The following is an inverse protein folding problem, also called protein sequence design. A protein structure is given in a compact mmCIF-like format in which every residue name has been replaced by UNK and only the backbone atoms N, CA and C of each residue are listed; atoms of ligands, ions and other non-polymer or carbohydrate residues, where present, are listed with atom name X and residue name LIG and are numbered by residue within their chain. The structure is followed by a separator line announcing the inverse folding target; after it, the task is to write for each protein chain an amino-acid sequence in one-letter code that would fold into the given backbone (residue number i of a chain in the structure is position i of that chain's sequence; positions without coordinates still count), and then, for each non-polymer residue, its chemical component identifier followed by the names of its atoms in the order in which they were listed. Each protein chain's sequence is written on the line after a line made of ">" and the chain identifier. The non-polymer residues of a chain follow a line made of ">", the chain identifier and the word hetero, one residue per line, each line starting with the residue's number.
data_IF_768826045682
#
_entry.id   IF_768826045682
#
_cell.length_a   1.000
_cell.length_b   1.000
_cell.length_c   1.000
_cell.angle_alpha   90.00
_cell.angle_beta   90.00
_cell.angle_gamma   90.00
#
_symmetry.space_group_name_H-M   'P 1'
#
loop_
_entity.id
_entity.type
_entity.pdbx_description
1 polymer ?
#
# COMPACT_ATOMS: atom_id res chain seq x y z
N UNK A 1 94.70 9.27 -3.57
CA UNK A 1 93.14 9.27 -2.92
C UNK A 1 92.68 8.86 -4.63
N UNK A 2 91.47 7.64 -4.31
CA UNK A 2 90.50 7.11 -5.14
C UNK A 2 89.22 7.86 -5.25
N UNK A 3 88.67 8.55 -5.60
CA UNK A 3 87.11 8.32 -5.94
C UNK A 3 86.88 8.82 -7.46
N UNK A 4 85.69 7.73 -7.77
CA UNK A 4 85.48 7.54 -8.92
C UNK A 4 84.32 8.18 -9.76
N UNK A 5 84.34 8.47 -11.08
CA UNK A 5 83.75 8.42 -12.01
C UNK A 5 82.56 7.53 -12.07
N UNK A 6 81.19 8.51 -12.29
CA UNK A 6 79.86 7.56 -12.86
C UNK A 6 79.23 8.59 -13.00
N UNK A 7 79.05 8.62 -14.90
CA UNK A 7 77.78 9.01 -15.72
C UNK A 7 76.56 7.73 -15.58
N UNK A 8 75.84 8.67 -16.18
CA UNK A 8 74.31 8.30 -16.99
C UNK A 8 73.55 7.92 -15.70
N UNK A 9 72.32 7.79 -16.31
CA UNK A 9 71.36 8.52 -17.31
C UNK A 9 70.17 9.31 -16.69
N UNK A 10 69.47 10.41 -17.78
CA UNK A 10 68.38 11.11 -17.61
C UNK A 10 67.21 10.58 -17.60
N UNK A 11 66.58 9.78 -16.85
CA UNK A 11 64.91 9.51 -17.49
C UNK A 11 63.94 10.44 -16.85
N UNK A 12 63.02 11.44 -17.38
CA UNK A 12 61.91 11.83 -17.04
C UNK A 12 60.88 10.96 -16.90
N UNK A 13 59.99 10.91 -15.61
CA UNK A 13 58.97 10.16 -15.50
C UNK A 13 57.90 10.94 -14.89
N UNK A 14 56.98 10.89 -16.04
CA UNK A 14 55.92 11.74 -16.24
C UNK A 14 55.25 11.58 -14.76
N UNK A 15 54.41 12.25 -13.65
CA UNK A 15 53.44 11.60 -12.32
C UNK A 15 52.42 11.60 -13.25
N UNK A 16 51.70 9.99 -13.74
CA UNK A 16 50.55 9.44 -14.23
C UNK A 16 49.52 9.99 -12.62
N UNK A 17 48.91 10.58 -12.95
CA UNK A 17 47.64 10.56 -11.77
C UNK A 17 46.42 10.21 -12.25
N UNK A 18 46.62 8.90 -12.07
CA UNK A 18 45.77 7.73 -12.01
C UNK A 18 44.30 8.31 -10.89
N UNK A 19 43.41 9.22 -12.29
CA UNK A 19 42.32 9.23 -11.89
C UNK A 19 41.49 7.92 -11.70
N UNK A 20 41.07 7.22 -10.41
CA UNK A 20 40.56 6.21 -10.13
C UNK A 20 39.45 6.94 -10.08
N UNK A 21 38.67 6.09 -11.56
CA UNK A 21 36.90 6.03 -11.27
C UNK A 21 36.63 5.49 -9.75
N UNK A 22 35.94 6.38 -9.93
CA UNK A 22 34.97 5.93 -8.08
C UNK A 22 33.72 5.27 -9.22
N UNK A 23 33.82 4.45 -9.39
CA UNK A 23 32.96 3.38 -9.58
C UNK A 23 31.40 3.41 -8.50
N UNK A 24 30.63 4.50 -8.63
CA UNK A 24 29.58 4.19 -7.59
C UNK A 24 29.03 3.06 -7.61
N UNK A 25 29.34 1.87 -7.08
CA UNK A 25 28.36 0.49 -6.70
C UNK A 25 26.86 0.81 -6.37
N UNK A 26 25.98 1.36 -7.13
CA UNK A 26 24.94 1.60 -7.17
C UNK A 26 24.63 -0.25 -6.63
N UNK A 27 24.09 -0.06 -5.43
CA UNK A 27 23.40 -1.54 -4.67
C UNK A 27 21.83 -1.29 -5.75
N UNK A 28 21.49 -1.88 -6.41
CA UNK A 28 19.87 -1.69 -6.75
C UNK A 28 19.65 -2.99 -5.59
N UNK A 29 19.29 -1.43 -4.55
CA UNK A 29 18.03 -2.72 -3.36
C UNK A 29 16.97 -2.82 -3.94
N UNK A 30 16.75 -4.37 -3.70
CA UNK A 30 15.72 -4.69 -4.79
C UNK A 30 14.20 -4.32 -3.59
N UNK A 31 13.33 -3.57 -4.00
CA UNK A 31 12.21 -3.28 -3.63
C UNK A 31 12.00 -4.09 -3.11
N UNK A 32 11.16 -4.34 -0.69
CA UNK A 32 10.84 -4.97 -1.09
C UNK A 32 9.30 -4.98 -1.55
N UNK A 33 9.21 -6.07 -2.15
CA UNK A 33 7.55 -6.48 -2.63
C UNK A 33 6.41 -6.41 -1.58
N UNK A 34 5.25 -5.99 -1.16
CA UNK A 34 4.15 -6.38 -0.68
C UNK A 34 3.44 -6.81 -1.46
N UNK A 35 2.55 -7.87 -1.12
CA UNK A 35 1.66 -8.92 -1.58
C UNK A 35 0.31 -9.00 -1.56
N UNK A 36 -0.63 -8.05 -1.94
CA UNK A 36 -1.51 -7.77 -1.18
C UNK A 36 -2.69 -9.14 -1.50
N UNK A 37 -3.10 -9.65 -1.03
CA UNK A 37 -3.54 -10.87 -0.91
C UNK A 37 -5.08 -10.59 -1.75
N UNK A 38 -5.42 -10.83 -3.19
CA UNK A 38 -6.52 -10.61 -4.01
C UNK A 38 -7.68 -11.49 -3.54
N UNK A 39 -8.63 -10.63 -3.08
CA UNK A 39 -9.93 -10.79 -2.60
C UNK A 39 -10.62 -11.24 -4.15
N UNK A 40 -11.18 -12.13 -4.37
CA UNK A 40 -12.39 -12.18 -5.72
C UNK A 40 -13.10 -11.76 -5.04
N UNK A 41 -14.15 -11.14 -6.09
CA UNK A 41 -15.53 -10.59 -6.13
C UNK A 41 -16.59 -11.91 -5.16
N UNK A 42 -16.46 -12.63 -5.83
CA UNK A 42 -17.38 -13.79 -5.62
C UNK A 42 -17.31 -14.17 -4.00
N UNK A 43 -15.52 -14.38 -3.56
CA UNK A 43 -15.34 -14.57 -2.08
C UNK A 43 -16.41 -13.34 -0.85
N UNK A 44 -16.07 -12.40 -1.35
CA UNK A 44 -16.46 -10.39 -0.71
C UNK A 44 -17.69 -10.57 -0.93
N UNK A 45 -18.57 -11.04 -1.91
CA UNK A 45 -20.09 -11.59 -2.11
C UNK A 45 -20.69 -12.16 -1.45
N UNK A 46 -20.32 -13.36 -1.48
CA UNK A 46 -20.31 -14.71 -0.46
C UNK A 46 -20.07 -14.09 1.06
N UNK A 47 -18.89 -13.36 1.94
CA UNK A 47 -18.76 -12.57 2.81
C UNK A 47 -20.29 -11.50 3.34
N UNK A 48 -20.53 -11.04 2.36
CA UNK A 48 -21.62 -10.14 2.42
C UNK A 48 -22.88 -10.57 2.54
N UNK A 49 -23.02 -11.44 2.34
CA UNK A 49 -24.81 -12.42 2.10
C UNK A 49 -24.36 -12.68 3.63
N UNK A 50 -23.58 -13.29 4.19
CA UNK A 50 -23.41 -14.10 5.57
C UNK A 50 -23.82 -13.00 6.74
N UNK A 51 -22.69 -11.50 6.07
CA UNK A 51 -23.14 -10.21 6.88
C UNK A 51 -24.70 -9.72 7.06
N UNK A 52 -25.30 -9.88 5.79
CA UNK A 52 -26.78 -9.62 5.87
C UNK A 52 -27.49 -10.72 5.91
N UNK A 53 -27.57 -12.04 6.21
CA UNK A 53 -27.93 -13.14 6.98
C UNK A 53 -27.96 -12.92 8.56
N UNK A 54 -27.20 -12.40 9.36
CA UNK A 54 -26.53 -12.64 10.39
C UNK A 54 -27.25 -11.59 11.04
N UNK A 55 -27.64 -9.90 10.29
CA UNK A 55 -27.94 -8.65 10.39
C UNK A 55 -29.73 -8.93 10.57
N UNK A 56 -30.25 -9.64 9.98
CA UNK A 56 -31.55 -9.99 9.54
C UNK A 56 -32.16 -10.95 10.61
N UNK A 57 -31.37 -11.73 10.53
CA UNK A 57 -31.15 -12.81 11.68
C UNK A 57 -31.92 -12.46 13.56
N UNK A 58 -30.48 -11.01 13.73
CA UNK A 58 -30.69 -10.51 14.81
C UNK A 58 -30.62 -9.22 14.90
N UNK A 59 -32.55 -8.76 14.73
CA UNK A 59 -32.35 -7.01 14.90
C UNK A 59 -32.21 -6.65 16.10
N UNK A 60 -31.84 -5.63 16.48
CA UNK A 60 -30.99 -5.12 17.58
C UNK A 60 -29.74 -5.18 18.47
N UNK A 61 -29.02 -6.31 17.81
CA UNK A 61 -27.62 -6.48 18.34
C UNK A 61 -26.91 -5.43 17.82
N UNK A 62 -25.77 -4.75 18.57
CA UNK A 62 -24.85 -4.13 18.51
C UNK A 62 -24.26 -4.31 17.24
N UNK A 63 -23.28 -4.03 16.46
CA UNK A 63 -21.84 -4.67 15.40
C UNK A 63 -21.10 -5.34 16.24
N UNK A 64 -20.71 -4.90 17.78
CA UNK A 64 -19.97 -5.32 18.59
C UNK A 64 -20.23 -7.10 18.54
N UNK A 65 -21.40 -7.14 18.92
CA UNK A 65 -22.18 -8.87 18.74
C UNK A 65 -22.89 -9.27 18.04
N UNK A 66 -22.63 -8.87 16.67
CA UNK A 66 -22.88 -8.86 15.62
C UNK A 66 -21.27 -9.63 14.11
N UNK A 67 -20.18 -8.89 15.12
CA UNK A 67 -18.89 -9.26 14.48
C UNK A 67 -18.44 -10.49 15.64
N UNK A 68 -18.58 -10.96 16.98
CA UNK A 68 -18.88 -12.14 17.55
C UNK A 68 -19.36 -13.38 17.35
N UNK A 69 -20.59 -12.97 16.45
CA UNK A 69 -21.56 -14.10 15.77
C UNK A 69 -20.91 -14.59 14.18
N UNK A 70 -20.40 -13.59 13.77
CA UNK A 70 -19.70 -13.54 12.37
C UNK A 70 -18.70 -14.44 12.51
N UNK A 71 -18.15 -14.51 13.91
CA UNK A 71 -16.35 -14.60 13.93
C UNK A 71 -16.24 -16.02 14.20
N UNK A 72 -17.47 -16.41 15.02
CA UNK A 72 -18.29 -18.10 15.75
C UNK A 72 -18.14 -18.59 14.73
N UNK A 73 -19.25 -18.34 13.85
CA UNK A 73 -19.70 -19.12 12.43
C UNK A 73 -18.06 -19.10 12.00
N UNK A 74 -17.44 -18.48 11.17
CA UNK A 74 -16.47 -18.87 10.57
C UNK A 74 -15.13 -19.65 11.01
N UNK A 75 -15.01 -19.35 12.75
CA UNK A 75 -14.33 -20.32 13.10
C UNK A 75 -14.78 -21.42 13.19
N UNK A 76 -16.02 -22.38 13.81
CA UNK A 76 -16.62 -23.12 13.86
C UNK A 76 -17.16 -23.27 12.11
N UNK A 77 -17.19 -23.10 11.23
CA UNK A 77 -17.32 -23.10 9.51
C UNK A 77 -16.25 -24.61 8.99
N UNK A 78 -16.60 -25.27 8.17
CA UNK A 78 -16.12 -26.80 7.68
C UNK A 78 -15.89 -26.06 5.82
N UNK A 79 -14.61 -26.26 5.49
CA UNK A 79 -14.20 -26.53 4.55
C UNK A 79 -14.42 -25.07 3.18
N UNK A 80 -15.75 -24.61 2.95
CA UNK A 80 -16.37 -23.90 2.28
C UNK A 80 -16.18 -22.67 2.90
N UNK A 81 -16.10 -22.46 4.57
CA UNK A 81 -16.04 -20.79 4.61
C UNK A 81 -14.33 -20.54 4.77
N UNK A 82 -13.41 -21.37 4.22
CA UNK A 82 -12.20 -21.00 4.85
C UNK A 82 -11.54 -19.93 4.12
N UNK A 83 -11.84 -19.87 2.81
CA UNK A 83 -11.64 -18.18 2.36
C UNK A 83 -11.98 -17.20 3.16
N UNK A 84 -13.78 -17.36 3.26
CA UNK A 84 -13.86 -15.83 4.01
C UNK A 84 -13.48 -16.04 5.58
N UNK A 85 -13.10 -17.06 6.14
CA UNK A 85 -12.86 -17.06 7.18
C UNK A 85 -11.45 -16.39 7.07
N UNK A 86 -10.28 -16.75 6.29
CA UNK A 86 -8.97 -16.23 5.84
C UNK A 86 -9.44 -14.33 5.52
N UNK A 87 -10.74 -14.27 4.73
CA UNK A 87 -10.65 -12.75 4.53
C UNK A 87 -11.11 -12.06 5.78
N UNK A 88 -11.72 -12.36 6.74
CA UNK A 88 -12.31 -11.94 7.99
C UNK A 88 -11.14 -11.83 9.07
N UNK A 89 -10.26 -12.42 9.09
CA UNK A 89 -9.42 -12.57 10.07
C UNK A 89 -8.11 -11.50 9.43
N UNK A 90 -7.87 -11.31 8.55
CA UNK A 90 -7.59 -10.43 7.96
C UNK A 90 -7.32 -8.86 8.23
N UNK A 91 -9.10 -8.89 8.39
CA UNK A 91 -9.59 -7.30 8.83
C UNK A 91 -9.21 -7.15 10.23
N UNK A 92 -8.87 -5.75 10.56
CA UNK A 92 -9.01 -5.00 11.73
C UNK A 92 -10.12 -5.06 12.15
N UNK A 93 -10.24 -5.06 13.72
CA UNK A 93 -11.35 -4.80 14.18
C UNK A 93 -12.09 -4.02 13.79
N UNK A 94 -11.37 -2.98 13.52
CA UNK A 94 -12.57 -1.55 13.07
C UNK A 94 -13.46 -1.73 11.82
N UNK A 95 -12.60 -1.95 10.56
CA UNK A 95 -12.87 -2.56 9.58
C UNK A 95 -13.57 -3.91 9.58
N UNK A 96 -13.79 -4.67 10.74
CA UNK A 96 -15.20 -5.86 10.55
C UNK A 96 -15.77 -4.80 11.08
N UNK A 97 -16.28 -4.07 12.02
CA UNK A 97 -17.63 -3.43 12.69
C UNK A 97 -17.75 -2.48 10.99
N UNK A 98 -17.15 -2.04 10.75
CA UNK A 98 -17.42 -1.32 9.45
C UNK A 98 -18.25 -2.06 8.32
N UNK A 99 -17.89 -3.26 8.27
CA UNK A 99 -18.21 -4.36 6.98
C UNK A 99 -19.48 -4.68 7.50
N UNK A 100 -19.81 -4.97 8.84
CA UNK A 100 -21.26 -5.28 9.31
C UNK A 100 -22.23 -3.76 9.06
N UNK A 101 -21.76 -2.81 9.24
CA UNK A 101 -22.45 -1.48 9.05
C UNK A 101 -23.21 -0.92 8.08
N UNK A 102 -21.61 -1.50 7.12
CA UNK A 102 -21.75 -0.83 5.41
C UNK A 102 -21.49 -1.81 4.77
N UNK A 103 -22.15 -3.21 4.33
CA UNK A 103 -21.71 -4.15 3.74
C UNK A 103 -21.41 -4.25 2.18
N UNK A 104 -22.43 -3.23 1.91
CA UNK A 104 -22.17 -2.92 0.14
C UNK A 104 -21.47 -2.23 -0.01
N UNK A 105 -20.76 -1.24 0.86
CA UNK A 105 -19.61 -0.08 0.66
C UNK A 105 -18.77 -0.90 0.85
N UNK A 106 -18.58 -1.86 2.07
CA UNK A 106 -17.18 -2.94 1.71
C UNK A 106 -16.83 -3.61 0.70
N UNK A 107 -18.28 -4.02 -0.28
CA UNK A 107 -18.00 -4.84 -1.76
C UNK A 107 -17.08 -3.59 -2.30
N UNK A 108 -17.39 -2.73 -2.27
CA UNK A 108 -16.64 -1.27 -3.02
C UNK A 108 -15.02 -0.79 -2.73
N UNK A 109 -15.20 -0.86 -1.45
CA UNK A 109 -13.50 -1.19 -0.85
C UNK A 109 -12.67 -2.00 -1.42
N UNK A 110 -13.44 -3.15 -1.62
CA UNK A 110 -12.51 -4.22 -1.97
C UNK A 110 -12.47 -3.86 -3.83
N UNK A 111 -13.65 -3.44 -4.03
CA UNK A 111 -12.85 -2.82 -5.46
C UNK A 111 -12.16 -2.27 -6.15
N UNK A 112 -12.39 -1.22 -5.28
CA UNK A 112 -11.59 -0.12 -5.37
C UNK A 112 -9.73 -0.57 -4.75
N UNK A 113 -10.05 -1.36 -3.52
CA UNK A 113 -8.61 -2.44 -3.39
C UNK A 113 -7.78 -3.05 -4.52
N UNK A 114 -8.66 -3.44 -5.22
CA UNK A 114 -8.51 -4.38 -6.24
C UNK A 114 -7.44 -3.43 -8.33
N UNK A 115 -8.54 -2.64 -7.85
CA UNK A 115 -8.12 -1.58 -8.97
C UNK A 115 -6.45 -0.59 -8.81
N UNK A 116 -6.42 -0.68 -7.54
CA UNK A 116 -5.20 -0.03 -7.01
C UNK A 116 -4.51 -0.85 -7.07
N UNK A 117 -4.03 -2.45 -6.95
CA UNK A 117 -3.36 -3.08 -6.34
C UNK A 117 -2.83 -3.59 -7.88
N UNK A 118 -3.59 -3.56 -9.10
CA UNK A 118 -3.62 -3.70 -10.43
C UNK A 118 -2.86 -2.43 -10.99
N UNK A 119 -3.31 -1.34 -11.41
CA UNK A 119 -2.78 -0.09 -11.33
C UNK A 119 -1.99 0.24 -10.98
N UNK A 120 -1.18 -0.01 -9.95
CA UNK A 120 0.24 -0.31 -9.25
C UNK A 120 1.58 -0.86 -9.92
N UNK A 121 0.77 -2.59 -10.24
CA UNK A 121 1.36 -3.09 -10.78
C UNK A 121 1.52 -2.67 -12.17
N UNK A 122 0.63 -2.23 -13.18
CA UNK A 122 1.00 -2.07 -14.50
C UNK A 122 1.74 -0.52 -14.72
N UNK A 123 1.98 0.17 -13.27
CA UNK A 123 2.79 1.54 -13.53
C UNK A 123 3.65 1.38 -13.19
N UNK A 124 4.35 0.42 -11.92
CA UNK A 124 5.62 0.16 -11.82
C UNK A 124 6.43 -0.99 -11.83
N UNK A 125 5.64 -2.04 -12.26
CA UNK A 125 5.78 -3.54 -12.63
C UNK A 125 5.97 -4.01 -11.24
N UNK A 126 5.85 -3.40 -10.13
CA UNK A 126 5.95 -4.03 -8.70
C UNK A 126 5.02 -3.22 -7.88
N UNK A 127 5.10 -3.64 -6.58
CA UNK A 127 3.71 -2.78 -5.33
C UNK A 127 4.75 -3.18 -4.42
N UNK A 128 5.60 -1.97 -4.04
CA UNK A 128 6.53 -1.53 -3.11
C UNK A 128 5.98 -1.56 -1.34
N UNK A 129 6.82 -1.63 -0.33
CA UNK A 129 6.66 -0.95 0.94
C UNK A 129 7.36 0.21 0.96
N UNK A 130 6.62 1.64 1.77
CA UNK A 130 7.28 2.56 1.90
C UNK A 130 7.64 3.55 0.90
N UNK A 131 7.74 2.68 -0.22
CA UNK A 131 8.01 3.43 -1.55
C UNK A 131 7.32 4.18 -2.25
N UNK A 132 7.32 5.40 -3.51
CA UNK A 132 6.58 6.05 -4.54
C UNK A 132 5.76 4.89 -4.84
N UNK A 133 5.78 3.64 -5.29
CA UNK A 133 4.81 2.53 -5.76
C UNK A 133 3.40 2.51 -4.47
N UNK A 134 3.84 2.72 -3.32
CA UNK A 134 3.59 2.15 -2.23
C UNK A 134 2.14 3.50 -2.22
N UNK A 135 2.79 5.00 -2.25
CA UNK A 135 2.17 6.30 -1.93
C UNK A 135 1.04 6.28 -3.10
N UNK A 136 1.64 5.60 -4.41
CA UNK A 136 0.78 6.17 -5.28
C UNK A 136 -0.75 4.64 -5.17
N UNK A 137 -0.31 3.53 -4.52
CA UNK A 137 -1.52 2.51 -4.40
C UNK A 137 -2.33 2.88 -3.57
N UNK A 138 -1.81 3.80 -2.27
CA UNK A 138 -2.58 4.17 -1.09
C UNK A 138 -3.68 5.38 -1.92
N UNK A 139 -2.69 6.32 -3.01
CA UNK A 139 -3.45 7.39 -3.43
C UNK A 139 -4.88 7.03 -4.59
N UNK A 140 -4.28 5.94 -5.39
CA UNK A 140 -5.39 5.74 -6.31
C UNK A 140 -6.75 4.67 -5.64
N UNK A 141 -6.47 3.87 -4.27
CA UNK A 141 -7.19 3.40 -3.71
C UNK A 141 -8.05 4.47 -3.16
N UNK A 142 -8.08 5.39 -2.71
CA UNK A 142 -8.33 6.19 -1.70
C UNK A 142 -9.49 7.37 -2.39
N UNK A 143 -8.91 7.23 -4.38
CA UNK A 143 -9.59 8.57 -4.94
C UNK A 143 -10.73 6.77 -5.80
N UNK A 144 -11.05 6.00 -5.66
CA UNK A 144 -11.22 4.94 -6.07
C UNK A 144 -12.42 4.99 -4.93
N UNK A 145 -12.33 4.79 -3.78
CA UNK A 145 -12.89 5.10 -2.98
C UNK A 145 -14.06 5.92 -2.44
N UNK A 146 -13.62 7.00 -2.78
CA UNK A 146 -14.21 8.52 -3.16
C UNK A 146 -15.27 8.43 -4.04
N UNK A 147 -14.85 7.88 -4.99
CA UNK A 147 -15.73 8.25 -6.40
C UNK A 147 -17.00 6.68 -6.27
N UNK A 148 -16.39 5.66 -5.63
CA UNK A 148 -17.54 4.36 -5.44
C UNK A 148 -18.61 4.81 -3.97
N UNK A 149 -17.57 5.33 -2.95
CA UNK A 149 -18.86 4.86 -1.54
C UNK A 149 -18.85 6.64 -1.00
N UNK A 150 -18.23 7.48 -1.51
CA UNK A 150 -18.52 9.11 -0.91
C UNK A 150 -17.04 9.15 -0.30
N UNK A 151 -16.13 10.23 -0.13
CA UNK A 151 -14.94 10.72 0.94
C UNK A 151 -15.19 10.00 2.21
N UNK A 152 -16.61 10.63 2.75
CA UNK A 152 -16.94 10.24 4.61
C UNK A 152 -16.26 8.81 4.96
N UNK A 153 -16.96 7.61 3.75
CA UNK A 153 -17.05 6.34 4.13
C UNK A 153 -15.38 6.03 3.39
N UNK A 154 -15.18 6.47 2.41
CA UNK A 154 -13.81 6.40 2.15
C UNK A 154 -12.78 6.50 3.69
N UNK A 155 -12.95 7.83 3.91
CA UNK A 155 -11.80 8.00 5.04
C UNK A 155 -12.17 6.85 6.24
N UNK A 156 -13.53 6.53 6.41
CA UNK A 156 -13.72 5.41 7.87
C UNK A 156 -12.64 4.02 7.51
N UNK A 157 -13.36 3.79 6.22
CA UNK A 157 -12.78 2.57 5.87
C UNK A 157 -10.79 2.65 6.28
N UNK A 158 -10.37 3.64 4.75
CA UNK A 158 -9.33 3.83 5.29
C UNK A 158 -8.47 3.85 6.71
N UNK A 159 -8.85 4.84 7.38
CA UNK A 159 -8.78 4.85 8.95
C UNK A 159 -8.46 3.82 9.58
N UNK A 160 -9.78 3.09 9.24
CA UNK A 160 -10.25 1.52 10.20
C UNK A 160 -8.62 0.58 9.50
N UNK A 161 -8.33 0.92 7.90
CA UNK A 161 -7.42 -0.17 7.91
C UNK A 161 -5.51 0.13 8.63
N UNK A 162 -5.73 1.41 8.83
CA UNK A 162 -4.44 1.79 9.01
C UNK A 162 -4.45 1.90 10.76
N UNK A 163 -5.72 1.54 11.59
CA UNK A 163 -5.39 0.81 12.73
C UNK A 163 -5.07 -0.44 13.31
N UNK A 164 -3.64 -0.64 12.19
CA UNK A 164 -2.73 -2.24 13.23
C UNK A 164 -1.80 -1.52 13.78
N UNK A 165 -1.16 -2.55 14.52
CA UNK A 165 -0.04 -2.80 15.55
C UNK A 165 0.94 -2.18 15.19
N UNK A 166 1.38 -0.45 15.29
CA UNK A 166 2.33 0.41 15.03
C UNK A 166 3.41 -0.03 16.04
N UNK A 167 3.96 -1.40 16.71
CA UNK A 167 5.10 -1.38 17.62
C UNK A 167 6.34 -1.99 16.35
N UNK A 168 7.02 -1.59 16.60
CA UNK A 168 8.83 -1.40 15.85
C UNK A 168 8.64 -1.36 14.84
N UNK A 169 9.77 -2.24 13.75
CA UNK A 169 10.21 -1.63 12.54
C UNK A 169 9.14 -2.62 11.67
N UNK A 170 9.25 -1.93 10.46
CA UNK A 170 8.85 -2.90 8.56
C UNK A 170 10.15 -3.24 8.53
N UNK A 171 10.25 -4.36 7.45
CA UNK A 171 11.47 -4.68 6.59
C UNK A 171 12.22 -3.75 6.11
N UNK A 172 11.50 -2.60 5.99
CA UNK A 172 12.41 -1.21 5.08
C UNK A 172 13.39 -0.71 5.88
N UNK A 173 13.24 -0.99 7.73
CA UNK A 173 13.92 -0.06 8.64
C UNK A 173 13.41 0.72 9.18
N UNK A 174 11.81 1.33 8.56
CA UNK A 174 11.43 2.49 9.01
C UNK A 174 10.37 1.67 10.11
N UNK A 175 10.01 3.04 11.12
CA UNK A 175 8.76 2.22 12.03
C UNK A 175 7.78 2.14 11.73
N UNK A 176 6.65 1.37 11.74
CA UNK A 176 5.83 1.02 11.71
C UNK A 176 4.54 2.49 11.98
N UNK A 177 4.92 3.15 13.02
CA UNK A 177 4.05 4.31 13.01
C UNK A 177 4.57 5.89 11.78
N UNK A 178 6.01 5.80 11.43
CA UNK A 178 5.94 6.23 10.13
C UNK A 178 5.37 5.75 8.71
N UNK A 179 5.24 4.77 8.48
CA UNK A 179 4.12 3.89 7.50
C UNK A 179 2.83 4.23 7.92
N UNK A 180 2.30 4.36 8.81
CA UNK A 180 0.87 4.87 8.97
C UNK A 180 0.63 5.93 8.67
N UNK A 181 1.61 7.13 9.16
CA UNK A 181 1.66 8.12 9.04
C UNK A 181 1.78 8.61 7.01
N UNK A 182 2.48 8.16 6.65
CA UNK A 182 2.64 8.02 5.24
C UNK A 182 1.37 7.86 4.77
N UNK A 183 0.76 6.27 4.75
CA UNK A 183 -0.47 6.19 4.45
C UNK A 183 -1.87 6.79 4.53
N UNK A 184 -1.99 7.17 5.89
CA UNK A 184 -2.99 8.29 6.11
C UNK A 184 -3.37 9.50 5.62
N UNK A 185 -1.76 10.20 5.25
CA UNK A 185 -1.43 11.29 4.22
C UNK A 185 -2.01 10.76 2.84
N UNK A 186 -1.37 10.00 2.26
CA UNK A 186 -1.07 10.00 1.14
C UNK A 186 -2.72 8.94 0.90
N UNK A 187 -3.26 8.57 1.80
CA UNK A 187 -4.93 8.31 1.87
C UNK A 187 -6.34 9.44 1.39
N UNK A 188 -5.57 10.73 2.36
CA UNK A 188 -6.21 11.50 2.44
C UNK A 188 -6.20 12.51 0.77
N UNK A 189 -4.93 12.50 0.59
CA UNK A 189 -4.22 13.18 -0.52
C UNK A 189 -5.48 12.38 -2.06
N UNK A 190 -5.24 10.83 -1.72
CA UNK A 190 -6.02 10.64 -2.44
C UNK A 190 -7.67 10.84 -3.28
N UNK A 191 -8.07 10.90 -1.71
CA UNK A 191 -9.68 11.28 -1.28
C UNK A 191 -10.01 12.99 -1.70
N UNK A 192 -9.25 13.68 -2.09
CA UNK A 192 -9.16 15.24 -2.64
C UNK A 192 -8.82 14.89 -3.68
N UNK A 193 -8.55 14.15 -4.23
CA UNK A 193 -8.29 13.97 -5.80
C UNK A 193 -9.37 13.44 -6.70
N UNK A 194 -9.96 12.12 -5.87
CA UNK A 194 -11.33 11.39 -5.86
C UNK A 194 -12.60 12.64 -6.23
N UNK A 195 -12.65 13.47 -5.02
CA UNK A 195 -13.38 14.31 -4.95
C UNK A 195 -13.34 15.17 -6.34
N UNK A 196 -12.13 15.90 -6.63
CA UNK A 196 -11.74 16.96 -7.88
C UNK A 196 -12.18 16.47 -9.20
N UNK A 197 -11.92 15.36 -8.75
CA UNK A 197 -12.14 14.36 -10.34
C UNK A 197 -13.21 13.06 -10.49
N UNK A 198 -13.71 13.16 -9.98
CA UNK A 198 -15.37 12.17 -9.93
C UNK A 198 -15.47 11.57 -11.23
N UNK A 199 -15.29 12.39 -12.50
CA UNK A 199 -15.54 11.84 -13.66
C UNK A 199 -14.63 11.37 -14.58
N UNK A 200 -13.62 11.04 -13.90
CA UNK A 200 -11.94 10.33 -14.96
C UNK A 200 -12.53 8.84 -14.10
N UNK A 201 -12.41 7.80 -15.76
CA UNK A 201 -12.48 6.52 -15.30
C UNK A 201 -10.93 6.16 -14.86
N UNK A 202 -11.34 4.84 -13.73
CA UNK A 202 -10.12 4.14 -13.58
C UNK A 202 -8.82 4.45 -14.24
N UNK A 203 -8.82 4.32 -15.39
CA UNK A 203 -7.37 4.73 -16.11
C UNK A 203 -6.67 5.29 -16.25
N UNK A 204 -7.62 6.97 -16.31
CA UNK A 204 -7.31 8.13 -16.20
C UNK A 204 -7.19 8.65 -14.94
N UNK A 205 -7.57 8.20 -13.75
CA UNK A 205 -7.63 8.42 -12.43
C UNK A 205 -6.20 7.94 -12.31
N UNK A 206 -5.92 6.64 -12.94
CA UNK A 206 -4.15 6.01 -12.17
C UNK A 206 -3.69 7.04 -13.62
N UNK A 207 -3.44 7.59 -14.20
CA UNK A 207 -2.86 8.58 -14.81
C UNK A 207 -2.53 9.74 -14.32
N UNK A 208 -3.19 10.02 -14.14
CA UNK A 208 -3.69 11.73 -13.36
C UNK A 208 -2.31 11.12 -11.98
N UNK A 209 -2.74 10.28 -10.96
CA UNK A 209 -2.13 10.25 -9.80
C UNK A 209 -0.85 9.78 -10.01
N UNK A 210 -0.27 8.89 -11.30
CA UNK A 210 0.74 8.61 -11.46
C UNK A 210 1.61 9.95 -12.20
N UNK A 211 1.09 11.02 -12.98
CA UNK A 211 1.95 12.34 -13.46
C UNK A 211 1.75 12.82 -12.15
N UNK A 212 0.84 12.83 -11.53
CA UNK A 212 0.87 14.34 -9.94
C UNK A 212 2.22 13.69 -8.51
N UNK A 213 2.38 11.74 -8.53
CA UNK A 213 3.89 11.52 -7.93
C UNK A 213 5.39 11.92 -8.77
N UNK A 214 4.89 12.11 -9.78
CA UNK A 214 6.24 12.29 -10.12
C UNK A 214 6.56 14.18 -10.53
N UNK A 215 6.00 14.75 -10.21
CA UNK A 215 5.75 16.15 -9.76
C UNK A 215 6.96 16.26 -8.55
N UNK A 216 7.22 17.72 -9.23
CA UNK A 216 8.37 17.91 -8.21
C UNK A 216 7.93 18.84 -7.06
N UNK A 217 6.72 18.88 -6.90
CA UNK A 217 5.46 19.89 -6.49
C UNK A 217 4.44 18.78 -5.73
N UNK A 218 4.83 17.38 -6.14
CA UNK A 218 3.90 16.31 -5.64
C UNK A 218 3.45 16.54 -4.23
N UNK A 219 2.04 16.35 -3.81
CA UNK A 219 1.49 16.51 -2.42
C UNK A 219 1.36 14.75 -1.45
N UNK A 220 1.81 14.19 -2.56
CA UNK A 220 2.55 12.62 -1.83
C UNK A 220 3.96 12.66 -1.47
N UNK A 221 3.86 11.52 -0.21
CA UNK A 221 4.79 11.24 0.78
C UNK A 221 5.30 9.85 0.20
N UNK A 222 6.37 9.44 0.32
CA UNK A 222 7.28 7.78 0.73
C UNK A 222 8.11 7.95 1.80
N UNK A 223 8.59 6.94 2.02
CA UNK A 223 9.96 7.02 2.86
C UNK A 223 10.88 6.27 2.34
N UNK A 224 10.85 6.13 1.56
CA UNK A 224 12.37 5.79 0.75
C UNK A 224 12.22 5.58 -0.80
N UNK A 225 13.34 5.95 -1.62
CA UNK A 225 12.86 5.22 -2.98
C UNK A 225 13.17 3.99 -3.51
#
# INVERSE_FOLDING_TARGET
>A
MKNKFLRTVVLCSACAMIFGNVMSVYAEENPIVVNEEKVTTMEMEKLIDMVLEIKNANPGKSEQELVEILSKILNEGRGETRGIADIWSALTEAERKLVIRYPFAALKVNDAKNIATEQTERKFGYSGLGDRSDAFRHGIWNAEMTILIGAEKAELFATAHEEKDTTGEEPDGYTKIEHKNMDLHNNSVGREIGLTYADLSEEQMADYIYEVIHQESTSFVWLHD
#
